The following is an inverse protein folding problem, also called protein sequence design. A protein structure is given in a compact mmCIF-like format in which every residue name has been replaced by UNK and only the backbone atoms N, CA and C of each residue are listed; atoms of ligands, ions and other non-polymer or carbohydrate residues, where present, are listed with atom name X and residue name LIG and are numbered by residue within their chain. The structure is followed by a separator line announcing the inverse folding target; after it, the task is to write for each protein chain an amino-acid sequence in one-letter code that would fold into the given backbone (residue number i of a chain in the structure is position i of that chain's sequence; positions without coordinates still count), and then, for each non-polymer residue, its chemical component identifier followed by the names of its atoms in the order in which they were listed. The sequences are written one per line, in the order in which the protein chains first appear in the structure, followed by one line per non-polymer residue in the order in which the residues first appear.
data_IF_617090589637
#
_entry.id   IF_617090589637
#
_cell.length_a   1.000
_cell.length_b   1.000
_cell.length_c   1.000
_cell.angle_alpha   90.00
_cell.angle_beta   90.00
_cell.angle_gamma   90.00
#
_symmetry.space_group_name_H-M   'P 1'
#
loop_
_entity.id
_entity.type
_entity.pdbx_description
1 polymer ?
#
# COMPACT_ATOMS: atom_id res chain seq x y z
N UNK A 1 -3.52 22.12 20.16
CA UNK A 1 -4.69 21.81 20.14
C UNK A 1 -4.57 20.93 18.98
N UNK A 2 -4.78 19.59 18.60
CA UNK A 2 -5.44 18.46 19.15
C UNK A 2 -3.92 17.03 18.68
N UNK A 3 -2.99 17.02 19.68
CA UNK A 3 -2.57 15.84 19.44
C UNK A 3 -3.05 14.65 20.22
N UNK A 4 -3.68 14.87 21.59
CA UNK A 4 -4.17 13.37 22.06
C UNK A 4 -5.21 12.87 21.19
N UNK A 5 -6.44 13.43 20.36
CA UNK A 5 -7.16 12.84 19.52
C UNK A 5 -6.83 12.26 18.73
N UNK A 6 -5.82 12.87 17.86
CA UNK A 6 -4.68 11.56 16.90
C UNK A 6 -4.04 10.63 17.20
N UNK A 7 -3.69 10.96 18.82
CA UNK A 7 -2.70 9.40 19.28
C UNK A 7 -3.68 8.50 19.17
N UNK A 8 -5.09 8.63 19.67
CA UNK A 8 -6.16 7.81 20.22
C UNK A 8 -6.65 7.01 19.36
N UNK A 9 -6.84 7.56 18.05
CA UNK A 9 -7.33 6.86 17.24
C UNK A 9 -5.92 5.58 16.43
N UNK A 10 -4.76 6.24 16.14
CA UNK A 10 -4.28 5.42 15.97
C UNK A 10 -3.98 3.95 16.98
N UNK A 11 -3.95 4.22 18.40
CA UNK A 11 -4.09 3.20 19.37
C UNK A 11 -5.34 2.44 18.88
N UNK A 12 -6.16 2.97 18.88
CA UNK A 12 -7.40 2.02 18.66
C UNK A 12 -7.33 1.27 17.75
N UNK A 13 -7.01 1.69 16.59
CA UNK A 13 -6.93 1.10 15.17
C UNK A 13 -5.48 -0.61 15.41
N UNK A 14 -4.60 -0.24 16.45
CA UNK A 14 -3.48 -1.14 16.61
C UNK A 14 -4.45 -2.20 17.52
N UNK A 15 -5.41 -1.57 18.69
CA UNK A 15 -5.96 -2.54 19.51
C UNK A 15 -7.14 -3.10 18.55
N UNK A 16 -7.51 -2.73 17.55
CA UNK A 16 -8.83 -3.67 16.85
C UNK A 16 -7.87 -4.30 15.83
N UNK A 17 -6.82 -4.23 15.05
CA UNK A 17 -6.17 -5.24 14.48
C UNK A 17 -5.64 -6.25 15.40
N UNK A 18 -5.11 -5.91 16.84
CA UNK A 18 -4.83 -7.30 17.85
C UNK A 18 -5.72 -7.99 17.73
N UNK A 19 -6.89 -7.31 17.83
CA UNK A 19 -7.92 -8.55 18.65
C UNK A 19 -8.78 -9.07 17.71
N UNK A 20 -9.43 -8.50 16.39
CA UNK A 20 -9.09 -9.23 15.12
C UNK A 20 -8.22 -10.04 14.58
N UNK A 21 -7.05 -9.94 14.87
CA UNK A 21 -5.61 -11.05 14.54
C UNK A 21 -6.41 -12.43 15.74
N UNK A 22 -6.56 -11.73 16.33
CA UNK A 22 -6.41 -12.96 18.20
C UNK A 22 -8.06 -13.54 17.71
N UNK A 23 -9.09 -12.57 17.37
CA UNK A 23 -10.30 -13.90 16.90
C UNK A 23 -10.13 -14.22 15.77
N UNK A 24 -9.43 -14.46 14.86
CA UNK A 24 -9.60 -15.25 13.25
C UNK A 24 -8.58 -16.28 14.01
N UNK A 25 -7.25 -16.19 15.00
CA UNK A 25 -6.47 -17.57 15.24
C UNK A 25 -7.24 -18.34 16.42
N UNK A 26 -8.62 -17.80 16.81
CA UNK A 26 -9.60 -18.54 17.26
C UNK A 26 -10.35 -19.38 16.84
N UNK A 27 -10.38 -19.07 15.50
CA UNK A 27 -11.20 -20.03 14.52
C UNK A 27 -12.98 -18.90 14.05
N UNK A 28 -12.82 -17.57 14.96
CA UNK A 28 -13.86 -16.84 14.20
C UNK A 28 -14.07 -16.06 12.91
N UNK A 29 -14.92 -16.12 11.97
CA UNK A 29 -14.80 -15.69 10.90
C UNK A 29 -14.71 -13.78 10.61
N UNK A 30 -14.06 -13.77 9.04
CA UNK A 30 -13.87 -12.45 9.27
C UNK A 30 -15.83 -11.70 9.55
N UNK A 31 -15.82 -10.58 9.74
CA UNK A 31 -16.94 -10.13 10.11
C UNK A 31 -17.85 -9.93 9.00
N UNK A 32 -18.96 -9.76 8.62
CA UNK A 32 -19.93 -9.76 7.78
C UNK A 32 -20.78 -8.16 8.13
N UNK A 33 -20.33 -7.12 6.83
CA UNK A 33 -21.40 -6.02 6.68
C UNK A 33 -22.96 -6.79 5.82
N UNK A 34 -23.68 -6.20 6.71
CA UNK A 34 -25.65 -6.71 5.96
C UNK A 34 -25.22 -5.46 5.02
N UNK A 35 -24.79 -4.41 4.52
CA UNK A 35 -25.49 -3.82 3.32
C UNK A 35 -24.27 -2.69 3.24
N UNK A 36 -23.90 -2.88 2.14
CA UNK A 36 -22.35 -1.78 1.38
C UNK A 36 -23.63 -0.89 0.09
N UNK A 37 -23.04 0.19 -0.18
CA UNK A 37 -23.40 1.21 -1.05
C UNK A 37 -23.14 1.03 -2.77
N UNK A 38 -22.29 -0.53 -2.70
CA UNK A 38 -21.99 -0.03 -3.93
C UNK A 38 -22.25 -1.56 -4.45
N UNK A 39 -22.44 -2.15 -5.65
CA UNK A 39 -22.98 -3.76 -6.16
C UNK A 39 -22.22 -4.68 -5.90
N UNK A 40 -22.33 -5.41 -5.40
CA UNK A 40 -21.70 -6.73 -5.31
C UNK A 40 -21.76 -7.73 -6.75
N UNK A 41 -20.72 -8.69 -6.98
CA UNK A 41 -21.19 -9.58 -7.22
C UNK A 41 -22.22 -10.52 -6.75
N UNK A 42 -22.66 -11.79 -7.62
CA UNK A 42 -23.22 -12.46 -6.84
C UNK A 42 -22.40 -13.69 -6.38
N UNK A 43 -22.61 -13.89 -4.84
CA UNK A 43 -22.40 -14.55 -3.93
C UNK A 43 -21.35 -13.90 -3.22
N UNK A 44 -20.46 -12.35 -3.93
CA UNK A 44 -19.22 -11.74 -2.88
C UNK A 44 -19.96 -11.07 -1.53
N UNK A 45 -19.11 -11.07 -0.32
CA UNK A 45 -19.63 -10.91 0.70
C UNK A 45 -18.54 -9.97 1.11
N UNK A 46 -19.56 -8.74 1.65
CA UNK A 46 -18.58 -7.65 2.42
C UNK A 46 -18.19 -7.74 3.76
N UNK A 47 -16.65 -7.24 3.90
CA UNK A 47 -16.63 -7.60 5.54
C UNK A 47 -16.21 -6.40 6.26
N UNK A 48 -15.66 -5.16 5.49
CA UNK A 48 -15.57 -4.04 6.17
C UNK A 48 -15.74 -2.79 5.45
N UNK A 49 -15.85 -1.57 6.35
CA UNK A 49 -15.67 -0.17 5.70
C UNK A 49 -14.50 0.44 6.53
N UNK A 50 -13.25 0.87 5.68
CA UNK A 50 -12.27 1.90 6.53
C UNK A 50 -12.49 2.57 5.15
N UNK A 51 -11.59 3.58 6.39
CA UNK A 51 -11.02 5.06 5.88
C UNK A 51 -9.40 4.83 5.98
N UNK A 52 -9.51 5.09 4.60
CA UNK A 52 -7.34 4.77 4.69
C UNK A 52 -7.09 6.04 3.39
N UNK A 53 -5.62 6.26 3.43
CA UNK A 53 -5.17 7.01 2.58
C UNK A 53 -4.49 5.94 1.87
N UNK A 54 -5.17 6.24 0.71
CA UNK A 54 -4.20 5.56 -1.12
C UNK A 54 -3.66 6.26 -1.45
N UNK A 55 -2.36 5.36 -2.04
CA UNK A 55 -1.50 6.10 -2.93
C UNK A 55 -0.87 4.99 -3.90
N UNK A 56 -0.38 4.90 -4.99
CA UNK A 56 0.19 4.49 -5.86
C UNK A 56 1.37 4.90 -6.19
N UNK A 57 2.46 3.77 -6.78
CA UNK A 57 3.78 3.89 -6.98
C UNK A 57 3.95 3.89 -8.46
N UNK A 58 4.65 4.81 -8.84
CA UNK A 58 4.23 5.18 -10.40
C UNK A 58 5.72 6.26 -10.74
N UNK A 59 5.96 6.39 -11.99
CA UNK A 59 6.81 7.51 -12.59
C UNK A 59 6.18 8.21 -13.37
N UNK A 60 6.06 9.37 -14.12
CA UNK A 60 5.45 10.46 -14.73
C UNK A 60 5.59 10.21 -16.29
N UNK A 61 6.67 9.41 -16.99
CA UNK A 61 6.78 9.35 -18.24
C UNK A 61 6.40 7.97 -18.50
N UNK A 62 5.55 7.25 -17.94
CA UNK A 62 4.92 6.31 -18.78
C UNK A 62 3.45 6.94 -19.43
N UNK A 63 3.89 6.86 -20.86
CA UNK A 63 2.73 7.64 -21.72
C UNK A 63 2.00 6.65 -21.81
N UNK A 64 0.96 6.77 -21.32
CA UNK A 64 -0.37 5.88 -21.43
C UNK A 64 -0.86 5.78 -22.84
N UNK A 65 -0.42 4.71 -23.43
CA UNK A 65 -1.71 3.83 -24.05
C UNK A 65 -2.33 2.79 -23.86
N UNK A 66 -3.64 3.48 -24.06
CA UNK A 66 -4.36 2.29 -23.90
C UNK A 66 -4.77 1.52 -24.40
N UNK A 67 -3.33 0.27 -24.68
CA UNK A 67 -3.09 -0.98 -24.61
C UNK A 67 -2.85 -2.05 -23.27
N UNK A 68 -3.88 -2.64 -23.08
CA UNK A 68 -3.35 -3.99 -21.78
C UNK A 68 -2.03 -4.00 -21.74
N UNK A 69 -0.70 -3.82 -21.15
CA UNK A 69 0.09 -4.49 -21.11
C UNK A 69 1.55 -3.47 -20.39
N UNK A 70 0.96 -3.58 -19.09
CA UNK A 70 2.33 -2.65 -18.13
C UNK A 70 3.77 -3.83 -18.61
N UNK A 71 4.35 -3.39 -19.07
CA UNK A 71 5.75 -3.70 -19.10
C UNK A 71 6.63 -3.12 -17.95
N UNK A 72 6.72 -3.42 -16.73
CA UNK A 72 7.99 -3.12 -16.27
C UNK A 72 9.52 -3.25 -16.89
N UNK A 73 10.05 -2.05 -18.01
CA UNK A 73 10.60 -1.66 -18.65
C UNK A 73 11.98 -1.29 -17.73
N UNK A 74 13.16 -1.97 -18.04
CA UNK A 74 14.60 -1.94 -17.16
C UNK A 74 14.74 -0.63 -17.15
N UNK A 75 15.47 0.25 -16.59
CA UNK A 75 15.79 1.95 -16.64
C UNK A 75 16.71 1.94 -17.80
N UNK A 76 16.92 1.11 -18.71
CA UNK A 76 17.75 1.79 -19.47
C UNK A 76 17.38 2.47 -20.40
N UNK A 77 15.97 2.02 -20.33
CA UNK A 77 15.42 3.03 -21.63
C UNK A 77 14.95 4.23 -21.45
N UNK A 78 15.02 4.78 -20.07
CA UNK A 78 14.87 6.11 -20.11
C UNK A 78 16.42 7.09 -20.58
N UNK A 79 17.47 6.59 -20.78
CA UNK A 79 18.65 7.15 -20.96
C UNK A 79 18.96 7.60 -22.44
N UNK A 80 18.19 6.91 -23.40
CA UNK A 80 18.53 6.89 -25.17
C UNK A 80 17.77 8.42 -25.54
N UNK A 81 16.52 8.99 -24.67
CA UNK A 81 15.73 10.14 -25.27
C UNK A 81 16.49 11.49 -24.91
N UNK A 82 18.08 11.48 -24.16
CA UNK A 82 18.00 13.06 -23.97
C UNK A 82 19.80 13.51 -24.44
N UNK A 83 19.94 12.49 -25.62
CA UNK A 83 21.11 13.34 -26.14
C UNK A 83 20.80 14.38 -27.33
N UNK A 84 20.82 15.93 -26.50
CA UNK A 84 20.72 16.81 -27.34
C UNK A 84 19.95 17.61 -26.77
N UNK A 85 20.52 18.63 -26.22
CA UNK A 85 20.93 20.27 -25.67
C UNK A 85 21.97 20.79 -24.74
N UNK A 86 22.01 21.34 -24.81
CA UNK A 86 23.29 21.73 -23.76
C UNK A 86 22.93 23.11 -23.45
N UNK A 87 23.60 23.65 -22.12
CA UNK A 87 23.75 24.62 -21.33
C UNK A 87 22.77 25.74 -20.86
N UNK A 88 22.32 25.40 -19.91
CA UNK A 88 21.18 26.62 -19.04
C UNK A 88 20.07 26.18 -18.23
N UNK A 89 20.38 24.65 -18.15
CA UNK A 89 18.93 24.88 -17.21
C UNK A 89 19.08 23.03 -16.33
N UNK A 90 20.25 23.11 -15.67
CA UNK A 90 20.65 21.76 -14.29
C UNK A 90 19.80 21.52 -13.95
N UNK A 91 19.15 22.69 -12.85
CA UNK A 91 18.08 23.43 -11.92
C UNK A 91 16.98 22.28 -12.59
N UNK A 92 16.19 23.13 -13.89
CA UNK A 92 15.12 22.80 -14.48
C UNK A 92 15.23 21.03 -14.37
N UNK A 93 16.15 20.35 -14.93
CA UNK A 93 16.63 19.38 -15.92
C UNK A 93 16.74 17.99 -13.98
N UNK A 94 17.52 18.16 -13.06
CA UNK A 94 17.33 17.47 -12.39
C UNK A 94 16.34 17.42 -11.08
N UNK A 95 15.42 18.79 -11.71
CA UNK A 95 14.28 18.55 -11.17
C UNK A 95 12.38 17.87 -11.52
N UNK A 96 12.98 17.99 -13.23
CA UNK A 96 12.09 17.10 -13.93
C UNK A 96 12.46 15.77 -13.72
N UNK A 97 13.90 15.50 -13.77
CA UNK A 97 14.14 13.95 -13.49
C UNK A 97 13.90 13.31 -12.37
N UNK A 98 13.95 14.02 -11.22
CA UNK A 98 12.99 13.76 -9.77
C UNK A 98 11.47 14.12 -9.98
N UNK A 99 11.34 14.75 -11.04
CA UNK A 99 9.57 14.53 -11.15
C UNK A 99 9.20 13.26 -11.69
N UNK A 100 10.18 12.63 -12.42
CA UNK A 100 9.56 11.38 -13.81
C UNK A 100 10.17 10.21 -12.69
N UNK A 101 10.54 10.08 -11.52
CA UNK A 101 10.92 8.92 -11.21
C UNK A 101 9.82 8.43 -10.07
N UNK A 102 10.09 7.31 -10.54
CA UNK A 102 8.80 6.44 -9.81
C UNK A 102 8.94 6.74 -7.61
N UNK A 103 7.98 7.08 -7.65
CA UNK A 103 7.79 7.89 -6.33
C UNK A 103 6.03 7.31 -6.19
N UNK A 104 5.40 7.52 -4.93
CA UNK A 104 4.23 7.14 -4.33
C UNK A 104 3.47 8.70 -4.56
N UNK A 105 2.46 8.53 -5.67
CA UNK A 105 1.10 9.18 -6.18
C UNK A 105 -0.03 9.60 -5.54
N UNK A 106 -0.77 10.41 -6.13
CA UNK A 106 -2.02 10.46 -5.92
C UNK A 106 -2.71 9.92 -4.45
N UNK A 107 -1.81 10.51 -3.78
CA UNK A 107 -2.48 10.74 -2.04
C UNK A 107 -3.49 11.26 -2.24
N UNK A 108 -4.44 10.04 -1.16
CA UNK A 108 -6.34 11.07 -1.21
C UNK A 108 -6.64 10.13 -0.25
N UNK A 109 -7.26 10.53 1.02
CA UNK A 109 -8.44 9.83 1.98
C UNK A 109 -9.20 9.31 1.21
N UNK A 110 -9.82 8.08 1.00
CA UNK A 110 -10.72 7.22 0.81
C UNK A 110 -11.58 6.25 1.44
N UNK A 111 -12.88 6.00 1.39
CA UNK A 111 -13.58 4.95 2.05
C UNK A 111 -13.45 4.22 1.10
N UNK A 112 -12.89 2.65 1.76
CA UNK A 112 -12.60 1.21 0.87
C UNK A 112 -13.65 0.43 2.11
N UNK A 113 -14.00 -0.53 1.01
CA UNK A 113 -15.18 -1.27 1.52
C UNK A 113 -14.44 -2.96 0.92
N UNK A 114 -13.79 -3.83 2.07
CA UNK A 114 -13.15 -5.19 2.15
C UNK A 114 -14.36 -6.06 1.68
N UNK A 115 -14.32 -7.03 0.72
CA UNK A 115 -15.13 -8.09 0.48
C UNK A 115 -13.94 -9.06 0.54
N UNK A 116 -14.97 -10.73 0.35
CA UNK A 116 -14.00 -11.61 0.29
C UNK A 116 -13.28 -11.70 -1.64
N UNK A 117 -13.81 -11.02 -2.03
CA UNK A 117 -13.42 -11.34 -3.51
C UNK A 117 -12.48 -9.81 -3.99
N UNK A 118 -12.37 -8.80 -3.73
CA UNK A 118 -11.67 -7.56 -4.20
C UNK A 118 -11.78 -6.16 -2.87
N UNK A 119 -11.25 -5.65 -2.69
CA UNK A 119 -11.18 -4.00 -2.49
C UNK A 119 -11.68 -3.69 -3.42
N UNK A 120 -12.56 -2.50 -2.94
CA UNK A 120 -13.28 -1.56 -3.75
C UNK A 120 -13.15 -0.27 -2.76
N UNK A 121 -12.80 0.71 -3.34
CA UNK A 121 -12.76 2.13 -3.15
C UNK A 121 -13.23 3.26 -3.73
N UNK A 122 -13.52 4.60 -3.49
CA UNK A 122 -14.32 5.51 -4.17
C UNK A 122 -12.72 6.67 -4.42
N UNK A 123 -12.31 6.41 -5.40
CA UNK A 123 -11.54 7.23 -5.65
C UNK A 123 -11.95 8.87 -6.29
N UNK A 124 -11.25 10.05 -6.15
CA UNK A 124 -12.00 11.14 -6.62
C UNK A 124 -12.58 11.43 -6.01
N UNK A 125 -14.13 10.97 -5.09
CA UNK A 125 -14.91 11.46 -4.95
C UNK A 125 -15.91 10.49 -6.01
N UNK A 126 -15.63 10.24 -6.69
CA UNK A 126 -16.58 10.00 -7.68
C UNK A 126 -16.54 8.67 -8.62
N UNK A 127 -15.01 8.02 -8.76
CA UNK A 127 -15.03 6.96 -9.04
C UNK A 127 -14.17 5.17 -8.33
N UNK A 128 -15.82 4.64 -8.73
CA UNK A 128 -15.37 3.12 -7.72
C UNK A 128 -14.59 2.59 -8.56
N UNK A 129 -13.00 2.10 -8.17
CA UNK A 129 -12.29 1.13 -8.27
C UNK A 129 -12.40 -0.25 -7.68
N UNK A 130 -11.70 -1.17 -8.53
CA UNK A 130 -11.52 -2.62 -8.19
C UNK A 130 -10.59 -3.29 -7.90
N UNK A 131 -9.77 -3.81 -6.90
CA UNK A 131 -8.62 -4.81 -6.80
C UNK A 131 -9.53 -6.13 -6.46
N UNK A 132 -9.18 -7.14 -7.35
CA UNK A 132 -9.74 -8.48 -7.05
C UNK A 132 -8.43 -9.10 -6.58
N UNK A 133 -8.54 -9.92 -5.05
CA UNK A 133 -8.01 -10.99 -4.63
C UNK A 133 -7.18 -11.61 -5.63
N UNK A 134 -8.08 -12.14 -6.26
CA UNK A 134 -7.25 -13.29 -7.45
C UNK A 134 -6.13 -12.43 -8.14
N UNK A 135 -6.10 -11.27 -8.48
CA UNK A 135 -4.93 -10.69 -9.35
C UNK A 135 -3.53 -10.28 -8.50
N UNK A 136 -4.01 -10.11 -7.06
CA UNK A 136 -2.88 -9.95 -6.25
C UNK A 136 -1.44 -10.93 -6.30
N UNK A 137 -0.40 -10.75 -6.92
CA UNK A 137 0.60 -10.98 -6.23
C UNK A 137 1.17 -11.14 -5.25
N UNK A 138 1.22 -9.90 -4.37
CA UNK A 138 1.66 -9.90 -3.27
C UNK A 138 1.09 -8.74 -2.45
N UNK A 139 0.98 -9.05 -0.70
CA UNK A 139 0.97 -8.14 0.12
C UNK A 139 2.22 -8.38 1.38
N UNK A 140 2.57 -7.14 1.26
CA UNK A 140 3.85 -6.68 1.95
C UNK A 140 3.41 -5.64 3.72
N UNK A 141 2.41 -6.38 4.47
CA UNK A 141 1.93 -5.22 5.88
C UNK A 141 3.61 -5.30 5.75
N UNK A 142 3.66 -3.13 6.48
CA UNK A 142 4.65 -2.78 7.33
C UNK A 142 4.03 -2.47 8.26
N UNK A 143 3.40 -2.98 9.08
CA UNK A 143 2.30 -2.61 10.86
C UNK A 143 3.06 -1.36 11.23
N UNK A 144 4.64 -1.51 11.47
CA UNK A 144 5.28 -0.43 12.35
C UNK A 144 5.12 0.89 11.83
N UNK A 145 4.79 0.95 10.46
CA UNK A 145 5.04 2.18 9.34
C UNK A 145 3.37 2.31 8.91
N UNK A 146 2.40 1.73 9.72
CA UNK A 146 0.80 1.50 9.30
C UNK A 146 0.43 1.59 8.13
N UNK A 147 1.16 1.28 7.39
CA UNK A 147 0.43 0.76 6.10
C UNK A 147 0.66 -0.93 5.37
N UNK A 148 0.08 -1.28 4.52
CA UNK A 148 0.03 -2.52 3.85
C UNK A 148 0.05 -1.96 2.15
N UNK A 149 1.19 -2.67 1.50
CA UNK A 149 1.60 -2.26 0.11
C UNK A 149 0.36 -3.65 -0.49
N UNK A 150 0.17 -3.99 -1.54
CA UNK A 150 -0.79 -4.79 -2.90
C UNK A 150 0.40 -4.15 -3.87
N UNK A 151 1.12 -5.71 -4.45
CA UNK A 151 1.43 -6.14 -5.55
C UNK A 151 0.53 -6.54 -6.62
N UNK A 152 0.66 -6.15 -7.53
CA UNK A 152 -0.21 -6.85 -8.81
C UNK A 152 -0.07 -7.03 -10.28
N UNK A 153 -0.49 -8.04 -10.53
CA UNK A 153 0.47 -8.15 -12.56
C UNK A 153 -0.04 -6.84 -12.87
N UNK A 154 -1.05 -6.58 -12.90
CA UNK A 154 -1.59 -5.50 -14.41
C UNK A 154 -1.93 -4.19 -13.88
N UNK A 155 -1.71 -3.76 -12.27
CA UNK A 155 -1.14 -2.38 -12.22
C UNK A 155 -0.53 -2.03 -11.17
N UNK A 156 -0.13 -0.48 -11.12
CA UNK A 156 0.99 0.00 -10.15
C UNK A 156 0.59 -0.63 -9.13
N UNK A 157 2.14 -0.53 -7.96
CA UNK A 157 1.93 -1.75 -6.38
C UNK A 157 0.88 0.15 -5.96
N UNK A 158 0.31 -0.30 -4.77
CA UNK A 158 -0.83 0.26 -3.92
C UNK A 158 -0.40 -0.03 -3.10
N UNK A 159 -1.02 1.34 -2.34
CA UNK A 159 -0.36 1.42 -0.66
C UNK A 159 -1.72 1.99 0.02
N UNK A 160 -1.98 1.47 1.10
CA UNK A 160 -3.10 1.70 2.19
C UNK A 160 -2.60 1.90 3.30
N UNK A 161 -2.81 3.34 3.83
CA UNK A 161 -2.13 3.71 4.85
C UNK A 161 -2.92 4.50 5.98
N UNK A 162 -2.86 4.74 7.64
CA UNK A 162 -3.50 5.40 8.30
C UNK A 162 -3.99 4.08 9.26
N UNK A 163 -4.74 4.64 10.46
CA UNK A 163 -4.80 3.52 11.78
C UNK A 163 -5.73 2.24 11.25
N UNK A 164 -6.51 2.43 10.69
CA UNK A 164 -7.23 1.10 9.89
C UNK A 164 -6.68 0.10 8.86
N UNK A 165 -5.11 0.53 8.73
CA UNK A 165 -4.12 -0.07 7.96
C UNK A 165 -3.55 -1.69 8.72
N UNK A 166 -3.43 -1.23 9.64
CA UNK A 166 -2.41 -2.92 10.37
C UNK A 166 -4.09 -3.71 10.53
N UNK A 167 -5.52 -3.65 10.36
CA UNK A 167 -6.37 -4.54 10.40
C UNK A 167 -6.78 -5.13 9.13
N UNK A 168 -6.61 -4.02 7.87
CA UNK A 168 -6.59 -3.99 6.84
C UNK A 168 -5.57 -5.57 5.78
N UNK A 169 -4.72 -5.26 6.83
CA UNK A 169 -3.10 -6.22 6.50
C UNK A 169 -3.70 -7.90 7.09
N UNK A 170 -4.29 -7.55 8.33
CA UNK A 170 -4.68 -8.91 8.55
C UNK A 170 -5.64 -9.46 7.90
N UNK A 171 -6.87 -8.53 7.62
CA UNK A 171 -7.58 -9.13 6.73
C UNK A 171 -7.03 -9.65 5.15
N UNK A 172 -6.26 -9.03 4.65
CA UNK A 172 -5.95 -9.12 3.61
C UNK A 172 -4.66 -10.51 3.36
N UNK A 173 -3.86 -10.24 4.48
CA UNK A 173 -2.96 -11.78 4.22
C UNK A 173 -4.17 -13.08 4.82
N UNK A 174 -5.42 -12.87 5.53
CA UNK A 174 -5.88 -13.96 5.72
C UNK A 174 -7.02 -14.37 4.29
N UNK A 175 -7.62 -13.74 3.88
CA UNK A 175 -8.07 -13.63 2.28
C UNK A 175 -6.93 -14.45 1.12
N UNK A 176 -5.79 -13.95 1.20
CA UNK A 176 -5.05 -13.51 0.27
C UNK A 176 -3.55 -15.19 0.49
N UNK A 177 -3.69 -15.43 1.95
CA UNK A 177 -2.53 -16.43 2.35
C UNK A 177 -3.34 -17.20 3.06
N UNK A 178 -4.01 -17.25 3.57
CA UNK A 178 -4.69 -18.13 4.36
C UNK A 178 -4.82 -17.64 6.23
N UNK A 179 -5.26 -18.29 7.01
CA UNK A 179 -5.29 -18.34 8.73
C UNK A 179 -3.24 -18.48 8.77
N UNK A 180 -2.89 -19.98 8.58
CA UNK A 180 -1.36 -19.91 8.68
C UNK A 180 -0.38 -19.18 8.83
N UNK A 181 -0.65 -17.86 7.69
CA UNK A 181 0.01 -16.61 7.32
C UNK A 181 -0.20 -15.74 8.15
N UNK A 182 -1.75 -15.37 8.91
CA UNK A 182 -1.42 -14.56 9.79
C UNK A 182 -1.10 -15.19 11.24
N UNK A 183 -0.74 -16.45 11.22
CA UNK A 183 -0.13 -17.04 12.46
C UNK A 183 1.28 -16.84 12.28
N UNK A 184 2.04 -17.19 11.23
CA UNK A 184 3.17 -17.23 11.35
C UNK A 184 4.46 -16.23 10.46
N UNK A 185 3.77 -15.30 9.72
CA UNK A 185 4.10 -14.22 9.40
C UNK A 185 4.59 -13.37 10.11
N UNK A 186 6.22 -13.36 10.09
CA UNK A 186 6.63 -12.36 11.00
C UNK A 186 6.71 -11.13 11.26
N UNK A 187 5.98 -10.23 10.36
CA UNK A 187 5.16 -8.69 10.08
C UNK A 187 3.57 -9.00 11.22
N UNK A 188 2.74 -10.12 11.18
CA UNK A 188 1.85 -9.95 11.99
C UNK A 188 2.13 -10.24 13.62
N UNK A 189 3.61 -10.71 13.74
CA UNK A 189 3.58 -11.11 15.32
C UNK A 189 3.98 -9.57 15.87
N UNK A 190 4.21 -8.63 14.82
CA UNK A 190 3.83 -7.14 16.21
C UNK A 190 2.83 -7.11 16.96
N UNK A 191 1.86 -7.45 16.16
CA UNK A 191 0.21 -7.74 16.77
C UNK A 191 -0.16 -8.19 18.26
N UNK A 192 1.00 -8.86 18.52
CA UNK A 192 1.19 -9.98 19.83
C UNK A 192 1.88 -9.17 20.91
N UNK A 193 2.41 -7.95 20.60
CA UNK A 193 2.88 -6.74 21.26
C UNK A 193 2.09 -5.84 22.02
N UNK A 194 1.89 -5.08 23.13
CA UNK A 194 1.19 -4.05 23.89
C UNK A 194 2.11 -3.09 22.82
N UNK A 195 1.00 -1.70 22.41
CA UNK A 195 1.27 -0.61 22.02
C UNK A 195 2.71 0.20 22.51
N UNK A 196 3.74 0.17 22.36
CA UNK A 196 4.71 1.32 22.74
C UNK A 196 4.32 2.34 22.08
N UNK A 197 3.44 3.22 22.49
CA UNK A 197 2.81 4.59 21.66
C UNK A 197 4.00 5.12 21.25
N UNK A 198 4.10 6.06 19.96
CA UNK A 198 4.54 6.88 19.06
C UNK A 198 3.55 7.12 17.72
N UNK A 199 2.58 7.70 17.72
CA UNK A 199 2.76 8.93 16.26
C UNK A 199 3.90 8.37 15.48
N UNK A 200 3.83 8.52 14.24
CA UNK A 200 5.04 8.02 13.41
C UNK A 200 5.28 9.72 13.21
N UNK A 201 6.26 10.01 13.72
CA UNK A 201 6.94 11.23 13.18
C UNK A 201 7.06 11.78 12.00
N UNK A 202 6.06 12.98 11.74
CA UNK A 202 6.21 13.49 9.56
C UNK A 202 7.64 13.54 9.18
N UNK A 203 8.29 12.51 9.19
CA UNK A 203 10.14 12.15 8.97
C UNK A 203 9.96 11.56 7.78
N UNK A 204 9.02 12.13 6.51
CA UNK A 204 9.44 11.93 5.30
C UNK A 204 10.49 12.29 4.96
N UNK A 205 11.94 12.02 5.05
CA UNK A 205 12.97 12.34 4.36
C UNK A 205 13.74 11.23 4.48
N UNK A 206 14.38 10.19 3.72
CA UNK A 206 14.97 9.38 3.54
C UNK A 206 15.01 8.27 4.00
N UNK A 207 14.79 7.15 2.64
CA UNK A 207 14.76 5.96 2.03
C UNK A 207 15.28 5.83 0.83
N UNK A 208 16.50 6.29 0.50
CA UNK A 208 16.84 6.52 -1.12
C UNK A 208 18.57 6.52 -1.46
N UNK A 209 19.24 5.84 0.31
CA UNK A 209 20.61 6.11 -0.04
C UNK A 209 21.43 4.47 0.28
N UNK A 210 20.21 3.36 0.57
CA UNK A 210 21.35 2.37 0.65
C UNK A 210 21.36 0.85 0.01
N UNK A 211 20.98 1.06 -0.83
CA UNK A 211 21.36 0.53 -2.33
C UNK A 211 22.84 0.30 -2.99
N UNK A 212 24.35 1.50 -2.66
CA UNK A 212 24.98 1.99 -3.60
C UNK A 212 26.12 1.20 -2.82
N UNK A 213 26.18 0.51 -1.95
CA UNK A 213 27.92 -0.24 -1.57
C UNK A 213 27.94 -1.73 -1.62
N UNK A 214 27.88 -2.21 -3.10
CA UNK A 214 28.60 -3.69 -3.10
C UNK A 214 29.47 -3.32 -3.92
N UNK A 215 30.57 -3.17 -2.79
CA UNK A 215 32.63 -2.91 -2.69
C UNK A 215 32.33 -4.16 -4.15
N UNK A 216 33.36 -3.69 -5.30
CA UNK A 216 34.24 -4.77 -6.03
C UNK A 216 35.40 -4.99 -5.26
N UNK A 217 35.98 -6.40 -4.73
CA UNK A 217 37.10 -6.71 -4.68
C UNK A 217 37.74 -7.23 -5.60
N UNK A 218 38.73 -6.81 -6.26
CA UNK A 218 39.31 -7.41 -7.64
C UNK A 218 40.36 -9.05 -7.15
N UNK A 219 39.84 -9.72 -7.59
CA UNK A 219 41.04 -11.13 -7.76
C UNK A 219 42.19 -10.96 -8.38
N UNK A 220 43.48 -10.73 -7.88
CA UNK A 220 44.70 -11.08 -8.11
C UNK A 220 44.69 -12.88 -9.09
#
# INVERSE_FOLDING_TARGET
MPADGQDAMWSQGWEQAVRFREALLDGFPLPTLPAVPVRLNAGEVAHAELVLDYSRFYGQNVTYSQSSGFYFGSPLFVAAGLAGQAIGNSVARSRAQAMAAPQWREFQRVTVYLTDQRLLALVDGVRWLSWYHSAMMQIQPFLGQWNVVQLFEDCEPLRWSGPAAPWLAVALVRLGYGLDHVRDLPEMNLLSRPVVGGSPDSGATGIADDLSHGGHTPLM
#
